data_IF_620865027578
#
_entry.id   IF_620865027578
#
_cell.length_a   1.000
_cell.length_b   1.000
_cell.length_c   1.000
_cell.angle_alpha   90.00
_cell.angle_beta   90.00
_cell.angle_gamma   90.00
#
_symmetry.space_group_name_H-M   'P 1'
#
loop_
_entity.id
_entity.type
_entity.pdbx_description
1 polymer ?
#
# COMPACT_ATOMS: atom_id res chain seq x y z
N UNK A 1 18.73 2.28 -0.90
CA UNK A 1 17.67 1.45 -0.57
C UNK A 1 16.51 1.68 0.02
N UNK A 2 17.04 2.16 1.03
CA UNK A 2 15.87 2.29 2.19
C UNK A 2 14.48 4.35 2.10
N UNK A 3 15.25 4.80 0.63
CA UNK A 3 14.71 5.91 0.52
C UNK A 3 13.60 5.10 -0.82
N UNK A 4 14.47 4.75 -1.19
CA UNK A 4 13.37 3.99 -2.05
C UNK A 4 12.68 2.85 -2.01
N UNK A 5 12.59 2.17 -0.71
CA UNK A 5 11.67 0.62 -0.03
C UNK A 5 10.88 2.09 0.76
N UNK A 6 10.86 3.11 1.64
CA UNK A 6 9.88 4.27 1.90
C UNK A 6 9.34 4.74 1.41
N UNK A 7 9.47 4.96 -0.04
CA UNK A 7 8.89 6.00 -1.01
C UNK A 7 7.71 5.49 -2.01
N UNK A 8 8.17 3.99 -2.35
CA UNK A 8 7.58 2.66 -2.81
C UNK A 8 6.26 2.57 -1.92
N UNK A 9 6.51 2.39 -0.49
CA UNK A 9 5.44 2.00 0.75
C UNK A 9 4.54 3.21 0.34
N UNK A 10 5.07 4.48 0.91
CA UNK A 10 4.31 5.68 0.78
C UNK A 10 3.17 5.61 -0.22
N UNK A 11 3.97 5.84 -1.64
CA UNK A 11 2.86 5.93 -2.55
C UNK A 11 1.97 5.13 -2.80
N UNK A 12 2.16 3.36 -2.61
CA UNK A 12 1.13 2.20 -2.63
C UNK A 12 -0.04 2.74 -1.68
N UNK A 13 0.67 3.10 -0.11
CA UNK A 13 0.02 3.35 0.69
C UNK A 13 -0.90 4.41 0.56
N UNK A 14 -0.61 6.38 0.00
CA UNK A 14 -1.25 7.20 -0.45
C UNK A 14 -2.47 6.55 -1.45
N UNK A 15 -1.81 6.18 -2.55
CA UNK A 15 -2.94 5.62 -3.84
C UNK A 15 -4.23 4.83 -3.12
N UNK A 16 -3.79 3.89 -2.55
CA UNK A 16 -4.72 2.87 -1.74
C UNK A 16 -5.97 3.82 -0.62
N UNK A 17 -5.17 4.59 0.27
CA UNK A 17 -6.10 5.81 0.77
C UNK A 17 -7.15 6.81 0.46
N UNK A 18 -6.30 7.14 -1.26
CA UNK A 18 -6.92 7.90 -1.84
C UNK A 18 -8.38 7.61 -2.48
N UNK A 19 -7.92 6.16 -3.28
CA UNK A 19 -9.31 5.51 -3.70
C UNK A 19 -9.82 4.81 -3.02
N UNK A 20 -9.42 4.21 -1.66
CA UNK A 20 -10.50 4.09 -0.30
C UNK A 20 -11.65 5.38 -0.57
N UNK A 21 -11.03 6.36 0.24
CA UNK A 21 -11.76 7.64 0.16
C UNK A 21 -12.95 8.03 -0.74
N UNK A 22 -12.54 7.92 -2.05
CA UNK A 22 -13.12 8.17 -3.01
C UNK A 22 -14.27 7.24 -3.08
N UNK A 23 -13.99 5.45 -3.45
CA UNK A 23 -14.98 5.30 -3.37
C UNK A 23 -16.23 4.80 -1.65
N UNK A 24 -15.57 5.16 -0.89
CA UNK A 24 -16.27 4.79 0.78
C UNK A 24 -17.32 6.55 0.25
N UNK A 25 -16.52 8.04 -0.10
CA UNK A 25 -17.55 9.28 -0.52
C UNK A 25 -18.77 8.38 -1.36
N UNK A 26 -18.90 7.96 -2.47
CA UNK A 26 -19.29 7.61 -3.87
C UNK A 26 -20.31 6.87 -3.03
N UNK A 27 -19.59 5.40 -2.21
CA UNK A 27 -21.03 4.65 -2.13
C UNK A 27 -22.06 5.36 -0.76
N UNK A 28 -21.23 5.93 0.03
CA UNK A 28 -22.08 6.84 1.15
C UNK A 28 -23.09 8.02 0.41
N UNK A 29 -22.89 8.57 -0.52
CA UNK A 29 -23.46 9.34 -1.28
C UNK A 29 -24.97 8.81 -1.67
N UNK A 30 -24.33 7.66 -2.28
CA UNK A 30 -25.63 6.83 -3.19
C UNK A 30 -26.73 6.20 -1.97
N UNK A 31 -26.16 5.34 -0.69
CA UNK A 31 -26.68 5.58 0.17
C UNK A 31 -27.79 6.45 0.85
N UNK A 32 -27.16 7.43 1.09
CA UNK A 32 -27.79 8.47 1.93
C UNK A 32 -28.79 8.76 0.82
N UNK A 33 -28.83 8.94 -0.28
CA UNK A 33 -30.28 9.39 -0.92
C UNK A 33 -30.95 8.45 -1.32
N UNK A 34 -30.34 7.16 -1.37
CA UNK A 34 -31.60 5.87 -1.38
C UNK A 34 -32.18 6.26 0.32
N UNK A 35 -31.56 6.02 0.87
CA UNK A 35 -32.22 6.56 2.23
C UNK A 35 -33.08 6.81 2.52
N UNK A 36 -32.57 8.45 1.95
CA UNK A 36 -33.72 9.70 2.33
C UNK A 36 -35.04 9.01 1.20
N UNK A 37 -34.68 8.53 0.11
CA UNK A 37 -35.86 8.12 -0.90
C UNK A 37 -36.80 7.33 0.34
N UNK A 38 -36.49 6.12 0.78
CA UNK A 38 -37.09 5.08 1.76
C UNK A 38 -37.86 5.78 3.33
N UNK A 39 -37.24 7.10 3.57
CA UNK A 39 -37.88 7.42 4.74
C UNK A 39 -39.11 8.29 4.30
N UNK A 40 -38.92 9.15 2.90
CA UNK A 40 -40.46 9.93 2.19
C UNK A 40 -41.41 8.79 2.39
N UNK A 41 -40.99 7.37 1.53
CA UNK A 41 -42.31 6.47 1.55
C UNK A 41 -42.24 6.07 3.14
N UNK A 42 -41.82 5.68 3.70
CA UNK A 42 -42.28 5.15 5.17
C UNK A 42 -43.01 6.41 5.97
N UNK A 43 -42.81 7.53 5.64
CA UNK A 43 -43.65 8.37 6.33
C UNK A 43 -44.64 8.42 5.73
N UNK A 44 -45.09 8.56 3.98
CA UNK A 44 -46.30 8.57 3.28
C UNK A 44 -46.80 7.18 3.66
N UNK A 45 -46.51 6.16 3.69
CA UNK A 45 -47.68 4.98 4.35
C UNK A 45 -47.84 4.66 5.59
N UNK A 46 -47.16 5.32 6.37
CA UNK A 46 -48.01 5.33 7.82
C UNK A 46 -48.32 6.67 7.81
N UNK A 47 -48.83 8.27 7.50
CA UNK A 47 -49.21 9.05 7.43
C UNK A 47 -50.54 9.20 6.29
N UNK A 48 -50.70 8.56 5.75
CA UNK A 48 -51.93 8.34 4.54
C UNK A 48 -52.92 7.79 4.70
N UNK A 49 -53.60 8.17 6.26
CA UNK A 49 -54.43 7.53 6.38
C UNK A 49 -55.69 8.98 6.20
N UNK A 50 -56.82 8.38 5.50
CA UNK A 50 -57.84 9.61 4.89
C UNK A 50 -58.04 10.83 5.77
N UNK A 51 -58.65 10.33 6.69
CA UNK A 51 -59.20 10.99 8.22
C UNK A 51 -58.16 12.33 8.56
N UNK A 52 -57.09 12.11 7.98
CA UNK A 52 -55.50 12.85 8.50
C UNK A 52 -55.27 13.98 7.35
N UNK A 53 -56.22 13.95 6.71
CA UNK A 53 -56.13 15.09 5.30
C UNK A 53 -57.29 15.47 4.85
N UNK A 54 -58.49 15.43 5.39
CA UNK A 54 -60.07 15.58 5.08
C UNK A 54 -60.01 17.47 5.21
N UNK A 55 -59.56 17.92 6.41
CA UNK A 55 -60.03 19.29 7.14
C UNK A 55 -58.51 19.91 7.21
N UNK A 56 -58.88 21.05 6.56
CA UNK A 56 -57.58 22.53 6.85
C UNK A 56 -57.00 21.92 8.14
N UNK A 57 -58.02 21.63 9.51
CA UNK A 57 -57.00 21.72 10.40
C UNK A 57 -56.71 20.32 10.76
N UNK A 58 -56.92 19.04 10.47
CA UNK A 58 -55.96 17.98 10.35
C UNK A 58 -54.99 18.29 9.65
N UNK A 59 -54.89 18.43 8.43
CA UNK A 59 -53.69 18.68 7.70
C UNK A 59 -53.07 19.54 7.96
N UNK A 60 -53.06 20.79 8.66
CA UNK A 60 -52.33 21.17 9.92
C UNK A 60 -51.68 20.75 10.54
N UNK A 61 -51.98 19.81 11.70
CA UNK A 61 -51.63 19.15 12.64
C UNK A 61 -51.20 17.97 12.54
N UNK A 62 -51.48 17.66 11.25
CA UNK A 62 -50.59 16.33 10.62
C UNK A 62 -49.07 16.73 10.40
N UNK A 63 -49.49 17.94 9.30
CA UNK A 63 -48.09 18.43 8.88
C UNK A 63 -47.03 18.81 9.81
N UNK A 64 -47.58 20.14 10.65
CA UNK A 64 -46.62 20.08 12.10
C UNK A 64 -46.38 19.29 12.74
N UNK A 65 -46.79 17.95 13.37
CA UNK A 65 -46.63 16.38 13.58
C UNK A 65 -45.22 15.87 13.45
N UNK A 66 -45.51 15.98 11.70
CA UNK A 66 -44.45 15.16 11.22
C UNK A 66 -43.48 15.95 11.22
N UNK A 67 -43.56 17.24 11.08
CA UNK A 67 -42.10 18.35 10.59
C UNK A 67 -41.49 18.29 12.10
N UNK A 68 -42.22 18.69 13.28
CA UNK A 68 -41.44 18.42 14.79
C UNK A 68 -40.97 17.08 14.49
N UNK A 69 -41.35 15.87 14.35
CA UNK A 69 -40.55 14.69 14.29
C UNK A 69 -39.53 14.52 13.04
N UNK A 70 -39.08 14.97 12.49
CA UNK A 70 -38.01 14.94 11.38
C UNK A 70 -37.04 16.19 11.46
N UNK A 71 -35.88 15.90 11.21
CA UNK A 71 -34.73 16.82 11.12
C UNK A 71 -34.56 17.43 9.82
N UNK A 72 -35.68 17.02 8.72
CA UNK A 72 -35.47 17.70 7.36
C UNK A 72 -36.95 18.10 6.68
N UNK A 73 -36.31 19.27 5.93
CA UNK A 73 -37.69 19.77 5.80
C UNK A 73 -38.18 18.80 4.37
N UNK A 74 -39.63 18.51 4.59
CA UNK A 74 -40.47 17.84 3.37
C UNK A 74 -41.38 18.72 3.43
N UNK A 75 -41.86 19.33 2.09
CA UNK A 75 -43.10 19.43 1.47
C UNK A 75 -44.22 18.35 0.99
N UNK A 76 -44.94 18.71 1.60
CA UNK A 76 -46.81 17.90 1.53
C UNK A 76 -47.19 19.17 0.53
N UNK A 77 -47.82 18.16 -0.33
CA UNK A 77 -48.88 18.77 -0.77
C UNK A 77 -49.88 17.94 -1.54
N UNK A 78 -51.44 18.07 -1.43
CA UNK A 78 -52.82 18.08 -1.72
C UNK A 78 -52.91 17.69 -3.10
N UNK A 79 -53.01 16.87 -3.90
CA UNK A 79 -53.53 17.14 -5.47
C UNK A 79 -54.87 16.39 -5.31
N UNK A 80 -55.48 17.21 -6.58
CA UNK A 80 -57.14 16.75 -6.58
C UNK A 80 -56.76 15.97 -7.95
N UNK A 81 -57.38 14.82 -8.03
CA UNK A 81 -58.02 14.39 -9.75
C UNK A 81 -57.89 15.52 -11.01
N UNK A 82 -58.55 17.00 -10.65
CA UNK A 82 -57.90 17.40 -12.15
C UNK A 82 -56.51 18.10 -12.30
N UNK A 83 -55.46 17.76 -11.23
CA UNK A 83 -54.09 17.84 -11.15
C UNK A 83 -54.22 19.42 -10.52
N UNK A 84 -55.09 20.08 -9.84
CA UNK A 84 -54.86 21.29 -9.06
C UNK A 84 -54.76 21.03 -7.83
N UNK A 85 -53.60 21.82 -6.95
CA UNK A 85 -53.15 21.90 -5.31
C UNK A 85 -54.18 22.13 -4.84
N UNK A 86 -54.33 21.63 -3.83
CA UNK A 86 -55.47 22.12 -3.34
C UNK A 86 -55.34 22.53 -1.52
N UNK A 87 -53.96 21.85 -1.26
CA UNK A 87 -53.02 22.55 0.09
C UNK A 87 -51.46 22.04 -0.20
N UNK A 88 -50.61 23.19 0.29
CA UNK A 88 -49.30 22.70 0.09
C UNK A 88 -48.46 23.71 0.93
N UNK A 89 -47.29 22.70 1.75
CA UNK A 89 -47.65 23.28 3.18
C UNK A 89 -45.92 24.41 2.75
N UNK A 90 -45.67 24.89 1.51
CA UNK A 90 -44.69 25.67 1.44
C UNK A 90 -44.78 26.96 0.55
N UNK A 91 -45.78 27.18 -0.10
CA UNK A 91 -46.95 28.12 -1.03
C UNK A 91 -48.40 27.99 -0.27
N UNK A 92 -48.56 29.55 -0.11
CA UNK A 92 -50.20 29.56 -0.07
C UNK A 92 -51.27 29.25 -1.17
N UNK A 93 -50.40 29.62 -2.74
CA UNK A 93 -51.04 29.31 -3.65
C UNK A 93 -50.24 28.98 -5.13
N UNK A 94 -50.57 27.80 -6.08
CA UNK A 94 -49.96 27.07 -6.90
C UNK A 94 -50.47 27.26 -7.93
N UNK A 95 -50.86 27.78 -9.05
CA UNK A 95 -51.20 27.88 -10.17
C UNK A 95 -51.13 27.21 -11.29
N UNK A 96 -49.52 26.05 -10.81
CA UNK A 96 -49.80 25.06 -11.80
C UNK A 96 -50.09 24.05 -12.06
N UNK A 97 -50.67 22.82 -12.99
CA UNK A 97 -51.21 22.12 -12.88
C UNK A 97 -50.38 20.73 -12.75
N UNK A 98 -51.01 20.04 -11.79
CA UNK A 98 -49.86 18.64 -11.67
C UNK A 98 -50.37 17.64 -11.99
N UNK A 99 -51.36 17.58 -13.51
CA UNK A 99 -52.43 16.23 -13.35
C UNK A 99 -51.62 15.42 -14.17
N UNK A 100 -50.21 15.96 -15.42
CA UNK A 100 -49.38 15.19 -15.87
C UNK A 100 -48.09 14.69 -15.62
N UNK A 101 -48.00 15.06 -13.76
CA UNK A 101 -46.76 14.84 -13.32
C UNK A 101 -46.57 13.14 -12.80
N UNK A 102 -45.93 12.39 -13.44
CA UNK A 102 -45.89 10.83 -13.33
C UNK A 102 -46.27 10.21 -12.04
N UNK A 103 -45.21 10.52 -10.73
CA UNK A 103 -45.87 10.60 -9.35
C UNK A 103 -46.86 10.30 -9.21
N UNK A 104 -48.14 11.55 -9.65
CA UNK A 104 -49.60 11.91 -9.80
C UNK A 104 -50.33 10.85 -10.22
N UNK A 105 -49.56 10.82 -11.81
CA UNK A 105 -50.41 9.88 -12.85
C UNK A 105 -50.64 8.27 -11.98
N UNK A 106 -49.52 7.74 -12.19
CA UNK A 106 -48.96 6.42 -11.39
C UNK A 106 -49.91 6.29 -9.77
N UNK A 107 -49.99 7.36 -8.75
CA UNK A 107 -50.87 7.29 -7.88
C UNK A 107 -52.01 7.09 -8.07
N UNK A 108 -52.57 7.96 -8.95
CA UNK A 108 -54.17 7.58 -9.08
C UNK A 108 -54.39 6.38 -9.75
N UNK A 109 -53.41 5.64 -10.73
CA UNK A 109 -53.37 4.45 -11.20
C UNK A 109 -53.49 3.34 -10.32
N UNK A 110 -52.37 3.27 -9.55
CA UNK A 110 -51.66 2.26 -8.99
C UNK A 110 -51.45 2.55 -7.26
N UNK A 111 -52.16 3.18 -6.88
CA UNK A 111 -52.11 3.86 -5.46
C UNK A 111 -51.03 4.39 -4.71
N UNK A 112 -50.21 4.36 -5.83
CA UNK A 112 -48.57 4.89 -5.58
C UNK A 112 -47.88 5.66 -6.20
N UNK A 113 -46.89 6.42 -6.57
CA UNK A 113 -46.11 7.11 -7.53
C UNK A 113 -44.74 7.69 -7.20
N UNK A 114 -44.02 6.78 -8.16
CA UNK A 114 -42.57 8.24 -7.87
C UNK A 114 -41.77 8.81 -8.70
N UNK A 115 -41.12 9.86 -8.46
CA UNK A 115 -40.05 10.52 -9.75
C UNK A 115 -39.47 11.14 -9.15
N UNK A 116 -38.53 11.39 -9.32
CA UNK A 116 -36.93 12.26 -9.57
C UNK A 116 -36.81 12.81 -10.81
N UNK A 117 -36.39 14.18 -10.22
CA UNK A 117 -36.54 15.41 -11.32
C UNK A 117 -36.19 16.47 -10.95
N UNK A 118 -35.13 17.05 -11.65
CA UNK A 118 -34.72 18.86 -11.66
C UNK A 118 -36.11 19.75 -11.49
N UNK A 119 -36.15 20.55 -10.39
CA UNK A 119 -37.04 21.48 -10.33
C UNK A 119 -36.88 22.63 -10.27
N UNK A 120 -37.17 23.19 -11.35
CA UNK A 120 -36.69 24.69 -11.96
C UNK A 120 -37.17 25.95 -11.01
N UNK A 121 -38.00 25.99 -10.36
CA UNK A 121 -39.00 26.48 -9.03
C UNK A 121 -37.93 26.82 -8.17
N UNK A 122 -37.25 25.31 -7.55
CA UNK A 122 -35.97 25.11 -6.43
C UNK A 122 -34.46 25.55 -6.87
N UNK A 123 -34.59 24.94 -8.55
CA UNK A 123 -33.24 24.80 -8.74
C UNK A 123 -32.60 23.57 -8.44
N UNK A 124 -33.07 22.58 -8.49
CA UNK A 124 -32.46 21.53 -7.35
C UNK A 124 -33.07 20.40 -7.79
N UNK A 125 -32.38 19.27 -7.76
CA UNK A 125 -33.45 17.16 -7.77
C UNK A 125 -34.22 17.59 -6.77
N UNK A 126 -34.90 16.72 -7.15
CA UNK A 126 -36.27 16.45 -5.91
C UNK A 126 -36.30 15.14 -6.18
N UNK A 127 -36.75 14.61 -4.91
CA UNK A 127 -37.87 13.37 -4.59
C UNK A 127 -39.40 13.44 -5.11
N UNK A 128 -39.91 13.17 -5.77
CA UNK A 128 -41.26 13.26 -5.22
C UNK A 128 -41.91 11.47 -5.16
N UNK A 129 -43.02 11.54 -3.80
CA UNK A 129 -43.58 9.97 -3.94
C UNK A 129 -45.15 10.72 -3.20
N UNK A 130 -45.79 10.38 -4.31
CA UNK A 130 -47.24 10.25 -4.43
C UNK A 130 -47.58 9.07 -3.63
N UNK A 131 -49.16 9.00 -2.75
CA UNK A 131 -49.80 8.11 -2.44
C UNK A 131 -51.45 8.66 -2.70
N UNK A 132 -52.10 7.21 -2.90
CA UNK A 132 -54.10 7.58 -2.97
C UNK A 132 -54.29 7.75 -1.61
N UNK A 133 -54.87 9.15 -0.97
CA UNK A 133 -55.49 9.63 -0.53
C UNK A 133 -57.18 8.47 -0.20
N UNK A 134 -57.69 8.95 -1.81
CA UNK A 134 -58.72 8.65 -1.91
C UNK A 134 -59.19 8.60 -3.60
N UNK A 135 -60.44 8.51 -3.74
CA UNK A 135 -60.98 8.47 -5.48
C UNK A 135 -60.77 9.69 -6.05
N UNK A 136 -60.04 11.03 -5.11
CA UNK A 136 -60.37 11.89 -5.65
C UNK A 136 -58.77 12.64 -6.01
N UNK A 137 -58.12 12.39 -4.76
CA UNK A 137 -56.86 13.18 -3.60
C UNK A 137 -56.14 12.52 -3.24
N UNK A 138 -54.56 12.80 -3.75
CA UNK A 138 -53.57 11.87 -3.70
C UNK A 138 -52.68 13.19 -2.62
N UNK A 139 -51.91 12.48 -1.87
CA UNK A 139 -50.67 13.34 -1.00
C UNK A 139 -49.68 12.76 -2.08
N UNK A 140 -48.73 14.07 -2.01
CA UNK A 140 -47.41 14.39 -2.28
C UNK A 140 -46.49 14.51 -1.06
N UNK A 141 -45.38 14.09 -1.04
CA UNK A 141 -43.97 14.29 -0.37
C UNK A 141 -42.96 14.83 -1.50
N UNK A 142 -42.44 15.96 -0.84
CA UNK A 142 -41.12 16.06 -1.61
C UNK A 142 -40.07 16.52 -1.00
N UNK A 143 -38.68 16.22 -1.17
CA UNK A 143 -37.52 16.42 -0.57
C UNK A 143 -36.56 16.75 -1.67
N UNK A 144 -35.87 17.40 -0.95
CA UNK A 144 -34.71 17.72 -2.18
C UNK A 144 -33.52 16.92 -1.52
N UNK A 145 -33.23 16.22 -3.11
CA UNK A 145 -31.99 14.92 -3.15
C UNK A 145 -30.83 16.24 -3.52
N UNK A 146 -30.64 17.50 -3.86
CA UNK A 146 -29.08 18.09 -3.03
C UNK A 146 -29.41 18.39 -2.00
N UNK A 147 -30.40 18.48 -0.73
CA UNK A 147 -29.86 18.65 0.49
C UNK A 147 -28.62 17.97 1.40
N UNK A 148 -28.91 16.95 0.37
CA UNK A 148 -27.75 15.69 0.64
C UNK A 148 -26.16 16.96 0.32
N UNK A 149 -26.11 17.13 -1.13
CA UNK A 149 -25.04 18.22 -1.21
C UNK A 149 -24.61 19.23 0.28
N UNK A 150 -25.47 19.46 0.80
CA UNK A 150 -25.73 20.09 1.85
C UNK A 150 -24.65 19.80 3.01
N UNK A 151 -25.13 18.28 3.27
CA UNK A 151 -24.59 17.08 4.27
C UNK A 151 -23.66 17.18 3.66
N UNK A 152 -22.94 16.62 2.26
CA UNK A 152 -21.50 16.86 2.27
C UNK A 152 -20.98 17.83 2.55
N UNK A 153 -21.41 19.03 2.17
CA UNK A 153 -20.49 20.52 2.24
C UNK A 153 -20.10 20.53 4.03
N UNK A 154 -20.99 20.02 4.83
CA UNK A 154 -20.78 20.06 6.46
C UNK A 154 -19.90 18.77 6.89
N UNK A 155 -19.90 17.53 6.29
CA UNK A 155 -18.73 16.45 6.52
C UNK A 155 -17.66 16.41 5.67
N UNK A 156 -17.48 16.79 4.33
CA UNK A 156 -16.37 16.86 3.91
C UNK A 156 -15.36 17.68 4.47
N UNK A 157 -15.13 18.64 5.59
CA UNK A 157 -13.96 19.18 6.06
C UNK A 157 -13.84 18.34 7.04
N UNK A 158 -14.30 17.60 8.02
CA UNK A 158 -14.28 16.78 8.60
C UNK A 158 -13.53 15.59 8.13
N UNK A 159 -14.15 14.87 7.41
CA UNK A 159 -12.97 13.80 6.17
C UNK A 159 -11.96 14.06 5.50
N UNK A 160 -12.08 15.24 5.16
CA UNK A 160 -10.31 15.81 4.94
C UNK A 160 -9.66 16.24 6.00
N UNK A 161 -9.57 16.13 7.21
CA UNK A 161 -9.18 16.36 8.33
C UNK A 161 -8.76 14.81 8.95
N UNK A 162 -9.94 14.01 8.59
CA UNK A 162 -9.52 12.55 9.12
C UNK A 162 -8.59 11.92 7.94
N UNK A 163 -8.49 12.30 6.80
CA UNK A 163 -7.86 12.29 5.61
C UNK A 163 -6.20 12.45 5.74
N UNK A 164 -5.96 13.75 6.38
CA UNK A 164 -4.79 14.22 6.59
C UNK A 164 -4.30 13.78 7.88
N UNK A 165 -4.95 13.12 9.02
CA UNK A 165 -4.75 12.26 9.88
C UNK A 165 -4.31 10.67 9.11
N UNK A 166 -4.55 9.85 8.42
CA UNK A 166 -4.69 8.94 7.54
C UNK A 166 -3.19 9.21 7.27
N UNK A 167 -3.14 10.00 6.10
CA UNK A 167 -1.64 10.09 5.97
C UNK A 167 -0.43 10.43 6.98
N UNK A 168 -0.96 10.95 8.28
CA UNK A 168 0.57 10.92 8.58
C UNK A 168 0.50 9.59 9.60
N UNK A 169 -0.50 8.94 9.60
CA UNK A 169 -0.16 7.47 10.39
C UNK A 169 0.62 6.89 9.06
N UNK A 170 -0.04 6.82 7.66
CA UNK A 170 0.98 6.12 6.58
C UNK A 170 2.17 6.63 6.78
N UNK A 171 2.56 7.91 7.04
CA UNK A 171 4.05 8.28 7.05
C UNK A 171 4.67 7.74 7.72
N UNK A 172 3.76 7.84 9.29
CA UNK A 172 4.98 6.83 10.22
C UNK A 172 4.93 5.60 10.60
N UNK A 173 4.06 5.11 10.15
CA UNK A 173 4.17 3.21 9.65
C UNK A 173 5.10 2.99 8.93
N UNK A 174 4.62 3.84 8.20
CA UNK A 174 5.80 3.46 6.57
C UNK A 174 7.01 3.97 6.99
N UNK A 175 7.37 4.54 7.62
CA UNK A 175 8.96 5.43 8.02
C UNK A 175 9.36 4.33 9.02
N UNK A 176 8.99 3.59 10.00
CA UNK A 176 8.89 2.57 10.88
C UNK A 176 8.94 1.35 10.30
N UNK A 177 8.39 0.77 9.41
CA UNK A 177 8.20 -0.21 8.44
C UNK A 177 10.17 -0.46 7.64
N UNK A 178 9.70 0.47 7.00
CA UNK A 178 11.11 0.91 6.49
C UNK A 178 12.50 0.83 7.20
N UNK A 179 12.74 1.54 8.80
CA UNK A 179 13.70 1.09 9.24
C UNK A 179 13.63 -0.31 9.59
N UNK A 180 12.65 -1.00 10.14
CA UNK A 180 12.59 -2.41 10.69
C UNK A 180 12.81 -3.48 9.59
N UNK A 181 12.96 -3.13 8.53
CA UNK A 181 13.38 -4.09 7.58
C UNK A 181 14.64 -3.72 6.73
N UNK A 182 15.15 -2.64 6.24
CA UNK A 182 16.56 -2.10 6.71
C UNK A 182 17.48 -2.69 8.14
N UNK A 183 17.56 -2.36 9.28
CA UNK A 183 17.94 -2.62 10.46
C UNK A 183 19.09 -3.79 10.14
N UNK A 184 18.22 -5.29 10.21
CA UNK A 184 18.68 -6.15 10.05
C UNK A 184 19.57 -6.56 9.00
N UNK A 185 18.97 -6.22 7.75
CA UNK A 185 20.41 -6.15 6.07
C UNK A 185 21.31 -5.31 6.19
N UNK A 186 21.16 -4.51 6.85
CA UNK A 186 22.46 -3.32 7.25
C UNK A 186 22.97 -3.97 8.61
N UNK A 187 22.78 -4.53 9.64
CA UNK A 187 23.20 -5.23 10.93
C UNK A 187 24.27 -6.76 10.19
N UNK A 188 23.65 -7.40 9.49
CA UNK A 188 23.90 -8.51 8.77
C UNK A 188 25.44 -8.14 8.09
N UNK A 189 24.86 -7.07 7.09
CA UNK A 189 26.10 -6.69 6.22
C UNK A 189 27.51 -5.95 6.73
N UNK A 190 26.94 -4.94 8.17
CA UNK A 190 28.18 -4.64 8.93
C UNK A 190 28.78 -5.74 10.04
N UNK A 191 28.14 -6.80 10.05
CA UNK A 191 28.32 -8.00 11.14
C UNK A 191 29.09 -9.21 9.87
N UNK A 192 28.98 -9.02 8.66
CA UNK A 192 29.61 -9.82 8.13
C UNK A 192 30.54 -10.92 8.25
N UNK A 193 31.68 -9.70 9.10
CA UNK A 193 32.82 -10.41 9.82
C UNK A 193 32.47 -11.21 11.53
N UNK A 194 31.39 -10.98 11.69
CA UNK A 194 30.73 -12.02 12.91
C UNK A 194 30.30 -13.00 12.16
N UNK A 195 29.20 -13.00 11.28
CA UNK A 195 28.57 -13.99 10.80
C UNK A 195 29.80 -14.94 10.19
N UNK A 196 30.85 -14.74 10.01
CA UNK A 196 31.97 -15.09 9.62
C UNK A 196 32.94 -15.45 10.57
N UNK A 197 32.67 -15.53 11.86
CA UNK A 197 33.18 -16.40 13.49
C UNK A 197 31.87 -17.30 13.77
N UNK A 198 32.53 -18.21 14.11
CA UNK A 198 31.40 -19.55 14.78
C UNK A 198 30.69 -19.15 15.82
N UNK A 199 30.73 -18.10 16.68
CA UNK A 199 30.57 -17.67 17.76
C UNK A 199 28.93 -16.75 18.24
N UNK A 200 28.69 -17.01 16.61
CA UNK A 200 27.54 -15.56 16.23
C UNK A 200 25.85 -16.25 16.19
N UNK A 201 25.14 -17.52 16.83
CA UNK A 201 24.71 -18.30 16.59
C UNK A 201 23.34 -17.16 17.63
N UNK A 202 23.82 -16.42 18.99
CA UNK A 202 23.04 -15.89 19.98
C UNK A 202 23.68 -14.27 20.00
N UNK A 203 24.13 -13.77 19.18
CA UNK A 203 24.38 -12.34 19.18
C UNK A 203 23.39 -11.45 18.11
N UNK A 204 23.21 -11.93 16.71
CA UNK A 204 22.67 -11.22 15.89
C UNK A 204 21.11 -12.00 15.73
N UNK A 205 20.17 -10.74 16.05
CA UNK A 205 18.75 -11.25 16.32
C UNK A 205 18.06 -11.17 14.37
N UNK A 206 18.42 -12.47 13.80
CA UNK A 206 18.44 -12.68 12.65
C UNK A 206 17.03 -12.91 12.37
N UNK A 207 15.86 -12.23 11.69
CA UNK A 207 14.45 -12.49 11.23
C UNK A 207 14.78 -14.27 10.57
N UNK A 208 13.60 -14.78 10.79
CA UNK A 208 13.42 -16.01 10.15
C UNK A 208 13.95 -16.47 8.68
N UNK A 209 13.10 -14.77 8.36
CA UNK A 209 12.89 -15.09 7.32
C UNK A 209 14.23 -14.78 6.32
N UNK A 210 15.16 -14.10 6.71
CA UNK A 210 17.19 -14.28 6.39
C UNK A 210 17.52 -15.45 6.88
N UNK A 211 17.34 -16.39 7.49
CA UNK A 211 17.74 -17.24 8.20
C UNK A 211 18.41 -18.01 7.13
N UNK A 212 17.83 -18.93 5.80
CA UNK A 212 17.88 -19.64 4.97
C UNK A 212 19.43 -18.60 3.91
N UNK A 213 19.76 -17.35 4.02
CA UNK A 213 20.55 -16.44 2.95
C UNK A 213 22.21 -16.52 4.02
N UNK A 214 21.45 -16.47 5.79
CA UNK A 214 22.84 -16.45 6.47
C UNK A 214 23.31 -18.33 6.58
N UNK A 215 22.36 -19.18 6.68
CA UNK A 215 23.21 -20.49 5.96
C UNK A 215 24.00 -20.97 5.25
N UNK A 216 23.25 -20.16 3.93
CA UNK A 216 23.98 -20.41 2.56
C UNK A 216 25.62 -19.69 2.79
N UNK A 217 25.88 -18.31 3.42
CA UNK A 217 26.91 -17.59 3.50
C UNK A 217 28.06 -18.53 4.37
N UNK A 218 27.33 -18.57 5.30
CA UNK A 218 28.05 -20.07 6.21
C UNK A 218 28.80 -20.93 5.55
N UNK A 219 28.00 -21.75 5.27
CA UNK A 219 28.08 -22.97 3.84
C UNK A 219 29.11 -22.84 3.07
N UNK A 220 28.99 -21.38 1.98
CA UNK A 220 29.99 -21.15 1.59
C UNK A 220 31.56 -20.88 1.59
N UNK A 221 31.44 -20.24 2.85
CA UNK A 221 32.68 -19.99 4.33
C UNK A 221 33.19 -21.22 4.60
N UNK A 222 32.67 -22.04 4.86
CA UNK A 222 33.06 -23.53 4.46
C UNK A 222 33.44 -24.11 3.63
N UNK A 223 33.27 -23.98 2.42
CA UNK A 223 33.66 -24.36 1.31
C UNK A 223 35.28 -23.88 1.12
N UNK A 224 35.18 -22.26 1.27
CA UNK A 224 36.33 -21.52 0.84
C UNK A 224 37.07 -21.88 1.95
N UNK A 225 37.19 -22.02 2.89
CA UNK A 225 38.09 -22.24 4.29
C UNK A 225 38.47 -24.05 3.38
N UNK A 226 37.50 -24.92 3.40
CA UNK A 226 37.89 -26.50 3.00
C UNK A 226 39.30 -25.90 1.54
N UNK A 227 38.75 -25.00 0.80
CA UNK A 227 39.81 -25.25 -0.60
C UNK A 227 40.88 -24.26 -0.18
N UNK A 228 40.86 -23.15 0.91
CA UNK A 228 42.31 -22.80 1.10
C UNK A 228 43.38 -23.77 2.09
N UNK A 229 42.52 -24.77 3.02
CA UNK A 229 43.25 -25.87 3.57
C UNK A 229 43.98 -27.13 2.50
N UNK A 230 43.32 -27.11 1.72
CA UNK A 230 43.35 -28.19 0.31
C UNK A 230 45.04 -27.54 -0.52
N UNK A 231 44.81 -26.26 -0.91
CA UNK A 231 45.71 -25.49 -1.82
C UNK A 231 47.08 -25.57 -0.41
N UNK A 232 46.64 -25.43 0.90
CA UNK A 232 48.02 -25.83 1.65
C UNK A 232 48.12 -26.98 1.68
N UNK A 233 47.85 -28.05 1.47
CA UNK A 233 48.41 -29.38 1.81
C UNK A 233 49.12 -29.90 0.75
N UNK A 234 48.38 -29.32 -0.33
CA UNK A 234 49.22 -29.14 -1.72
C UNK A 234 50.74 -28.65 -1.78
N UNK A 235 50.91 -27.48 -1.52
CA UNK A 235 51.70 -26.69 -1.54
C UNK A 235 52.74 -27.07 -0.50
N UNK A 236 52.15 -27.59 0.34
CA UNK A 236 53.14 -28.00 1.35
C UNK A 236 53.87 -29.93 1.26
N UNK A 237 52.82 -30.66 0.84
CA UNK A 237 53.43 -32.07 -0.11
C UNK A 237 54.46 -31.52 -1.14
N UNK A 238 54.11 -30.76 -2.51
CA UNK A 238 55.38 -30.14 -3.24
C UNK A 238 56.36 -29.67 -2.66
N UNK A 239 56.45 -28.57 -1.57
CA UNK A 239 57.31 -28.15 -0.88
C UNK A 239 58.38 -29.49 -0.06
N UNK A 240 57.55 -30.32 0.87
CA UNK A 240 57.83 -31.86 0.37
C UNK A 240 59.06 -32.28 0.23
N UNK A 241 58.17 -32.89 -0.83
CA UNK A 241 59.14 -33.85 -2.11
C UNK A 241 60.59 -33.13 -2.69
N UNK A 242 59.84 -31.71 -3.03
CA UNK A 242 61.33 -31.18 -3.83
C UNK A 242 62.62 -31.05 -2.32
N UNK A 243 61.99 -30.20 -1.33
CA UNK A 243 62.88 -30.20 -0.10
C UNK A 243 64.03 -31.30 0.18
N UNK A 244 62.96 -32.88 -0.30
CA UNK A 244 64.02 -33.79 -0.07
C UNK A 244 64.40 -34.40 -0.77
N UNK A 245 64.52 -34.60 -2.47
CA UNK A 245 64.89 -34.42 -3.67
C UNK A 245 66.73 -35.01 -3.51
N UNK A 246 67.25 -35.61 -3.90
CA UNK A 246 68.61 -35.59 -3.91
C UNK A 246 69.26 -34.53 -5.50
N UNK A 247 68.38 -34.11 -5.94
CA UNK A 247 68.49 -33.68 -7.15
C UNK A 247 68.25 -31.97 -6.65
N UNK A 248 69.34 -31.43 -7.46
CA UNK A 248 68.77 -29.80 -7.25
C UNK A 248 67.97 -29.52 -8.14
N UNK A 249 67.50 -28.68 -7.99
CA UNK A 249 65.89 -28.26 -8.32
C UNK A 249 65.70 -26.19 -8.42
N UNK A 250 66.03 -25.59 -9.19
CA UNK A 250 66.04 -23.89 -9.53
C UNK A 250 64.66 -23.81 -10.70
N UNK A 251 64.08 -22.88 -9.80
CA UNK A 251 62.83 -22.18 -11.41
C UNK A 251 63.31 -20.82 -11.13
N UNK A 252 62.96 -20.88 -12.61
CA UNK A 252 63.75 -19.71 -13.39
C UNK A 252 62.69 -18.52 -13.98
N UNK A 253 62.30 -17.46 -13.62
CA UNK A 253 61.81 -16.60 -14.82
C UNK A 253 62.15 -16.26 -16.31
N UNK A 254 61.74 -15.46 -16.80
CA UNK A 254 61.89 -15.14 -18.30
C UNK A 254 63.28 -13.89 -18.18
N UNK A 255 63.79 -13.34 -17.20
CA UNK A 255 64.50 -12.77 -16.69
C UNK A 255 65.73 -13.38 -15.72
N UNK A 256 65.52 -14.47 -15.63
CA UNK A 256 66.72 -15.11 -14.94
C UNK A 256 66.46 -15.22 -13.26
N UNK A 257 65.37 -14.23 -13.02
CA UNK A 257 65.37 -14.30 -11.21
C UNK A 257 64.92 -15.91 -10.82
N UNK A 258 65.03 -15.94 -9.69
CA UNK A 258 65.10 -17.55 -8.93
C UNK A 258 63.39 -17.11 -8.50
N UNK A 259 62.31 -18.07 -9.19
CA UNK A 259 61.33 -18.08 -8.42
C UNK A 259 60.90 -19.28 -7.06
N UNK A 260 62.14 -20.49 -7.60
CA UNK A 260 62.05 -21.45 -6.37
C UNK A 260 63.19 -22.27 -6.27
N UNK A 261 64.22 -22.39 -5.19
CA UNK A 261 65.10 -23.32 -4.82
C UNK A 261 64.90 -24.52 -3.96
N UNK A 262 65.14 -25.63 -4.18
CA UNK A 262 65.51 -26.50 -3.15
C UNK A 262 66.65 -26.64 -2.38
N UNK A 263 66.77 -27.19 -1.14
CA UNK A 263 67.72 -27.33 -0.33
C UNK A 263 68.79 -28.21 -1.22
N UNK A 264 69.15 -29.13 -1.94
CA UNK A 264 69.68 -29.60 -2.75
C UNK A 264 70.73 -28.91 -3.89
N UNK A 265 69.84 -28.37 -4.31
CA UNK A 265 70.41 -27.48 -5.37
C UNK A 265 70.93 -25.88 -4.61
N UNK A 266 70.97 -25.85 -3.67
CA UNK A 266 71.67 -24.81 -2.52
C UNK A 266 73.24 -25.50 -2.01
N UNK A 267 73.16 -26.49 -1.64
CA UNK A 267 74.04 -27.31 -1.76
C UNK A 267 75.06 -27.97 -2.53
N UNK A 268 74.59 -28.11 -3.64
CA UNK A 268 75.51 -28.51 -5.02
C UNK A 268 75.97 -27.36 -5.80
N UNK A 269 75.34 -26.65 -5.58
CA UNK A 269 75.77 -24.83 -5.56
C UNK A 269 77.11 -24.68 -4.89
N UNK A 270 77.16 -24.73 -3.66
CA UNK A 270 77.80 -24.59 -2.54
C UNK A 270 77.73 -22.87 -1.80
N UNK A 271 76.58 -22.92 -1.89
CA UNK A 271 75.59 -21.57 -1.22
C UNK A 271 74.56 -21.77 -0.30
N UNK A 272 74.74 -22.54 0.92
CA UNK A 272 73.65 -23.07 1.60
C UNK A 272 73.34 -22.08 2.32
N UNK A 273 73.50 -20.56 2.90
CA UNK A 273 73.20 -19.45 3.19
C UNK A 273 72.25 -18.54 2.60
N UNK A 274 72.11 -19.13 0.93
CA UNK A 274 71.46 -18.42 0.39
C UNK A 274 70.22 -18.42 0.63
N UNK A 275 69.45 -17.06 0.92
CA UNK A 275 67.58 -17.15 1.16
C UNK A 275 67.19 -16.59 -0.11
N UNK A 276 66.47 -17.11 -0.66
CA UNK A 276 65.20 -16.56 -1.15
C UNK A 276 64.35 -15.48 -1.20
N UNK A 277 64.78 -13.97 -0.62
CA UNK A 277 63.92 -13.06 -0.24
C UNK A 277 63.76 -12.17 -1.09
N UNK A 278 62.39 -11.80 -1.27
CA UNK A 278 62.12 -11.17 -2.77
C UNK A 278 62.59 -12.13 -4.29
N UNK A 279 62.98 -11.30 -5.39
CA UNK A 279 63.25 -11.34 -6.53
C UNK A 279 64.72 -11.07 -6.55
N UNK A 280 65.33 -12.14 -6.95
CA UNK A 280 66.63 -12.18 -6.86
C UNK A 280 67.56 -13.51 -7.78
N UNK A 281 68.43 -12.84 -8.68
CA UNK A 281 68.52 -13.25 -10.35
C UNK A 281 69.69 -14.53 -9.45
N UNK A 282 69.54 -15.27 -10.90
CA UNK A 282 70.32 -16.33 -10.66
C UNK A 282 71.59 -16.30 -10.99
N UNK A 283 72.39 -14.94 -10.71
CA UNK A 283 73.89 -14.55 -10.98
C UNK A 283 74.29 -13.98 -9.53
N UNK A 284 72.71 -14.25 -8.80
CA UNK A 284 73.40 -13.55 -6.88
C UNK A 284 73.78 -14.85 -6.67
N UNK A 285 73.05 -16.00 -7.25
CA UNK A 285 73.10 -17.54 -6.13
C UNK A 285 74.46 -18.53 -7.09
N UNK A 286 74.73 -18.13 -8.55
CA UNK A 286 76.50 -18.69 -8.44
C UNK A 286 76.92 -17.97 -9.74
N UNK A 287 77.81 -17.75 -9.75
CA UNK A 287 78.73 -17.34 -11.25
C UNK A 287 79.75 -18.28 -11.55
N UNK A 288 79.39 -19.71 -11.43
CA UNK A 288 79.73 -20.77 -12.46
C UNK A 288 79.47 -20.61 -14.18
N UNK A 289 80.52 -20.16 -15.12
CA UNK A 289 80.58 -19.82 -16.71
C UNK A 289 79.86 -21.51 -16.98
N UNK A 290 80.03 -22.76 -16.78
CA UNK A 290 79.04 -23.56 -17.19
C UNK A 290 77.64 -23.80 -17.03
N UNK A 291 77.48 -23.25 -15.40
CA UNK A 291 75.81 -23.46 -15.13
C UNK A 291 75.19 -22.06 -16.04
N UNK A 292 75.61 -20.57 -15.54
CA UNK A 292 75.43 -20.06 -16.49
C UNK A 292 75.07 -19.98 -18.24
N UNK A 293 75.89 -20.37 -18.39
CA UNK A 293 75.76 -20.53 -20.11
C UNK A 293 74.44 -21.90 -20.56
N UNK A 294 74.41 -22.51 -19.34
CA UNK A 294 73.02 -23.82 -19.68
C UNK A 294 72.15 -22.91 -19.44
N UNK A 295 71.88 -21.91 -19.15
CA UNK A 295 70.66 -21.15 -18.53
C UNK A 295 70.23 -19.86 -19.71
N UNK A 296 71.20 -19.55 -20.40
CA UNK A 296 70.98 -18.74 -22.25
C UNK A 296 70.22 -19.77 -23.19
#
# INVERSE_FOLDING_TARGET
MRKRLFLTILLISIIASTITCIMTTYVYHGFYANNAKEQLKTIVNLTAEPHKWDSRESINSSVNNILKSVDYNIRFTIINKDGNVIHDSWKDTINESHKNRPEVVEAFEKGFGDDTRYSDTISSDMYYYATKLNDEEVLRLSREISSINKVFEYIMPKLFVLFIFILIVVYTVSFITARKILKPINEMASSLEDILTEKSKDSIQIYEEFEPISNTIRDQKSKINGYINELKEERDNISFITGNMKEGFILLNHNKDILSINKSAKLMIGNDEFELKGSRNILELTRNLEIIDKID
#
